data_IF_616346608409
#
_entry.id   IF_616346608409
#
_cell.length_a   1.000
_cell.length_b   1.000
_cell.length_c   1.000
_cell.angle_alpha   90.00
_cell.angle_beta   90.00
_cell.angle_gamma   90.00
#
_symmetry.space_group_name_H-M   'P 1'
#
loop_
_entity.id
_entity.type
_entity.pdbx_description
1 polymer ?
#
# COMPACT_ATOMS: atom_id res chain seq x y z
N UNK A 1 -15.43 72.69 -18.39
CA UNK A 1 -15.14 71.34 -17.20
C UNK A 1 -14.89 70.26 -17.54
N UNK A 2 -13.59 69.60 -17.67
CA UNK A 2 -13.03 68.66 -17.97
C UNK A 2 -13.30 67.32 -16.89
N UNK A 3 -13.60 66.90 -17.17
CA UNK A 3 -13.56 65.11 -15.98
C UNK A 3 -12.78 64.74 -16.68
N UNK A 4 -11.49 63.77 -15.60
CA UNK A 4 -10.42 62.72 -16.06
C UNK A 4 -10.86 62.04 -15.34
N UNK A 5 -11.51 60.88 -16.40
CA UNK A 5 -11.71 59.10 -15.50
C UNK A 5 -10.37 58.78 -15.26
N UNK A 6 -10.11 58.55 -14.21
CA UNK A 6 -8.58 57.33 -13.72
C UNK A 6 -9.32 55.83 -13.71
N UNK A 7 -9.06 55.29 -14.60
CA UNK A 7 -8.98 53.73 -14.51
C UNK A 7 -8.34 53.14 -13.51
N UNK A 8 -8.36 52.56 -12.72
CA UNK A 8 -7.86 51.57 -11.63
C UNK A 8 -7.71 50.34 -12.56
N UNK A 9 -6.86 49.80 -12.74
CA UNK A 9 -6.22 48.48 -13.28
C UNK A 9 -6.00 47.88 -11.77
N UNK A 10 -6.98 46.77 -11.65
CA UNK A 10 -6.66 45.71 -10.61
C UNK A 10 -5.95 44.60 -11.55
N UNK A 11 -4.59 44.77 -10.91
CA UNK A 11 -3.74 43.37 -11.11
C UNK A 11 -3.92 42.41 -10.34
N UNK A 12 -5.03 41.60 -11.04
CA UNK A 12 -5.44 40.27 -10.34
C UNK A 12 -3.79 39.20 -9.81
N UNK A 13 -3.02 39.31 -9.16
CA UNK A 13 -2.47 38.19 -8.46
C UNK A 13 -2.66 37.16 -8.17
N UNK A 14 -3.01 36.27 -9.35
CA UNK A 14 -2.87 34.66 -9.45
C UNK A 14 -1.93 34.03 -8.70
N UNK A 15 -2.37 33.64 -7.11
CA UNK A 15 -1.26 32.95 -6.44
C UNK A 15 -1.46 31.39 -6.99
N UNK A 16 -0.20 30.99 -7.82
CA UNK A 16 -0.72 29.55 -8.32
C UNK A 16 -0.21 29.26 -7.15
N UNK A 17 -1.12 28.53 -6.57
CA UNK A 17 -1.06 26.94 -5.52
C UNK A 17 -0.30 25.94 -6.08
N UNK A 18 0.99 26.14 -5.79
CA UNK A 18 1.92 25.01 -5.68
C UNK A 18 1.76 23.89 -5.70
N UNK A 19 0.92 23.02 -6.05
CA UNK A 19 0.18 22.06 -5.44
C UNK A 19 1.63 21.23 -4.94
N UNK A 20 1.57 21.17 -3.19
CA UNK A 20 2.59 19.97 -2.73
C UNK A 20 2.61 19.03 -3.31
N UNK A 21 3.67 18.14 -2.66
CA UNK A 21 4.33 16.72 -3.54
C UNK A 21 3.54 15.92 -2.53
N UNK A 22 2.47 15.17 -2.94
CA UNK A 22 1.37 14.47 -1.87
C UNK A 22 2.44 13.31 -1.23
N UNK A 23 3.74 12.80 -1.45
CA UNK A 23 4.27 11.63 -0.40
C UNK A 23 5.71 12.38 -0.42
N UNK A 24 6.33 12.18 0.64
CA UNK A 24 8.18 13.01 1.52
C UNK A 24 8.50 11.28 1.36
N UNK A 25 9.73 11.43 1.07
CA UNK A 25 10.37 10.38 2.34
C UNK A 25 10.29 10.18 3.40
N UNK A 26 10.19 8.90 4.55
CA UNK A 26 9.67 9.00 5.69
C UNK A 26 10.70 8.92 6.64
N UNK A 27 11.84 8.99 6.14
CA UNK A 27 12.94 9.51 7.31
C UNK A 27 13.87 10.92 6.41
N UNK A 28 15.02 11.16 7.47
CA UNK A 28 15.63 12.02 6.67
C UNK A 28 16.64 11.58 5.76
N UNK A 29 16.92 9.83 5.51
CA UNK A 29 17.44 9.65 4.11
C UNK A 29 17.22 9.80 2.95
N UNK A 30 18.49 10.67 2.60
CA UNK A 30 17.87 11.06 0.78
C UNK A 30 17.95 10.24 -0.42
N UNK A 31 19.15 9.57 -0.17
CA UNK A 31 19.94 8.56 -0.86
C UNK A 31 18.95 8.15 -2.17
N UNK A 32 17.93 7.55 -1.82
CA UNK A 32 16.69 7.54 -3.00
C UNK A 32 16.73 8.38 -3.31
N UNK A 33 16.97 9.64 -3.87
CA UNK A 33 17.00 10.73 -4.73
C UNK A 33 18.24 10.48 -5.62
N UNK A 34 19.29 10.35 -5.28
CA UNK A 34 20.69 10.26 -5.48
C UNK A 34 20.53 9.11 -6.46
N UNK A 35 21.87 9.51 -7.50
CA UNK A 35 22.07 8.68 -8.78
C UNK A 35 23.06 7.22 -7.88
N UNK A 36 22.26 6.00 -8.02
CA UNK A 36 23.22 5.18 -7.68
C UNK A 36 23.21 5.23 -6.20
N UNK A 37 21.98 5.67 -5.50
CA UNK A 37 21.97 5.83 -4.03
C UNK A 37 21.49 4.41 -3.43
N UNK A 38 20.57 3.60 -4.16
CA UNK A 38 19.99 2.68 -2.96
C UNK A 38 20.53 1.88 -2.28
N UNK A 39 21.92 1.48 -2.56
CA UNK A 39 22.94 0.69 -1.41
C UNK A 39 23.06 1.31 -0.50
N UNK A 40 22.61 3.19 -0.22
CA UNK A 40 22.78 3.95 0.69
C UNK A 40 21.44 4.11 1.12
N UNK A 41 20.83 3.52 0.82
CA UNK A 41 18.98 4.20 1.01
C UNK A 41 18.47 2.71 1.81
N UNK A 42 18.63 1.36 1.12
CA UNK A 42 18.00 0.33 1.50
C UNK A 42 19.02 -0.69 2.38
N UNK A 43 18.55 -1.44 3.63
CA UNK A 43 18.97 -2.18 4.33
C UNK A 43 18.84 -3.68 3.66
N UNK A 44 19.55 -4.26 3.36
CA UNK A 44 19.36 -5.76 2.79
C UNK A 44 18.81 -6.48 3.84
N UNK A 45 18.34 -8.13 3.81
CA UNK A 45 18.12 -8.90 4.95
C UNK A 45 19.54 -9.41 5.47
N UNK A 46 19.66 -10.15 6.55
CA UNK A 46 21.16 -11.08 7.24
C UNK A 46 21.59 -12.07 6.39
N UNK A 47 22.88 -11.05 5.29
CA UNK A 47 23.82 -11.78 4.31
C UNK A 47 23.04 -11.86 3.24
N UNK A 48 22.15 -11.10 3.02
CA UNK A 48 21.62 -10.27 1.69
C UNK A 48 22.29 -8.94 0.94
N UNK A 49 22.20 -8.77 -0.40
CA UNK A 49 22.51 -7.54 -1.19
C UNK A 49 21.22 -6.80 -0.31
N UNK A 50 21.29 -5.33 -0.69
CA UNK A 50 20.53 -4.48 -0.47
C UNK A 50 19.49 -4.35 -0.93
N UNK A 51 19.10 -5.32 -2.20
CA UNK A 51 17.81 -5.48 -3.19
C UNK A 51 17.15 -6.08 -2.32
N UNK A 52 17.48 -7.02 -1.77
CA UNK A 52 16.37 -7.71 -0.67
C UNK A 52 15.39 -6.72 0.50
N UNK A 53 16.07 -5.61 0.45
CA UNK A 53 15.27 -4.32 1.39
C UNK A 53 14.45 -4.01 0.29
N UNK A 54 14.18 -3.81 -0.62
CA UNK A 54 13.19 -2.93 -1.73
C UNK A 54 11.76 -3.65 -1.56
N UNK A 55 11.03 -3.28 -2.34
CA UNK A 55 9.38 -4.01 -2.08
C UNK A 55 9.38 -5.07 -3.82
N UNK A 56 8.34 -6.26 -3.10
CA UNK A 56 8.28 -6.99 -4.58
C UNK A 56 8.66 -8.31 -4.29
N UNK A 57 9.30 -8.97 -5.28
CA UNK A 57 9.15 -10.43 -4.87
C UNK A 57 10.95 -10.34 -4.84
N UNK A 58 11.86 -9.98 -3.72
CA UNK A 58 13.18 -9.94 -3.66
C UNK A 58 13.62 -10.90 -2.59
N UNK A 59 12.51 -11.49 -1.28
CA UNK A 59 12.88 -12.01 -0.78
C UNK A 59 13.02 -13.92 -1.02
N UNK A 60 13.97 -14.76 0.00
CA UNK A 60 13.73 -16.15 -0.56
C UNK A 60 13.91 -16.60 -2.21
N UNK A 61 15.09 -15.48 -2.21
CA UNK A 61 15.28 -15.80 -4.22
C UNK A 61 14.35 -16.06 -4.98
N UNK A 62 13.28 -14.44 -4.69
CA UNK A 62 12.68 -13.88 -5.31
C UNK A 62 10.81 -15.13 -5.09
N UNK A 63 11.06 -15.96 -4.19
CA UNK A 63 9.70 -16.68 -3.79
C UNK A 63 8.84 -15.91 -2.68
N UNK A 64 8.97 -14.68 -2.03
CA UNK A 64 8.26 -14.50 -1.10
C UNK A 64 8.17 -12.84 -1.26
N UNK A 65 7.54 -12.21 -1.14
CA UNK A 65 7.15 -10.85 -1.27
C UNK A 65 7.32 -10.23 -0.03
N UNK A 66 8.13 -9.00 -0.58
CA UNK A 66 8.20 -7.78 0.41
C UNK A 66 7.85 -6.78 0.52
N UNK A 67 6.58 -6.29 1.30
CA UNK A 67 5.41 -5.36 0.99
C UNK A 67 6.43 -4.16 1.33
N UNK A 68 7.12 -3.85 1.47
CA UNK A 68 7.36 -2.39 1.94
C UNK A 68 8.77 -2.28 1.27
N UNK A 69 9.58 -1.13 1.57
CA UNK A 69 10.85 -0.44 1.49
C UNK A 69 11.45 -0.86 3.17
N UNK A 70 12.86 -1.29 3.36
CA UNK A 70 13.50 -1.49 4.58
C UNK A 70 15.01 -0.59 4.51
N UNK A 71 14.26 0.35 5.32
CA UNK A 71 15.44 2.36 4.61
C UNK A 71 16.20 1.64 5.69
N UNK A 72 17.43 2.58 5.56
CA UNK A 72 18.39 2.25 6.10
C UNK A 72 18.70 3.34 7.09
N UNK A 73 19.04 3.16 8.42
CA UNK A 73 19.04 4.07 9.86
C UNK A 73 20.72 4.83 9.36
N UNK A 74 20.56 5.55 9.78
CA UNK A 74 21.86 6.93 8.99
C UNK A 74 22.57 7.61 10.28
N UNK A 75 21.99 7.62 11.36
CA UNK A 75 22.23 8.20 12.72
C UNK A 75 22.26 7.11 13.39
N UNK A 76 22.94 7.39 14.70
CA UNK A 76 23.52 6.35 15.69
C UNK A 76 23.80 6.91 16.95
N UNK A 77 23.65 6.51 17.97
CA UNK A 77 24.32 7.22 19.25
C UNK A 77 25.74 6.28 19.72
N UNK A 78 26.36 6.69 20.06
CA UNK A 78 27.66 5.68 20.87
C UNK A 78 27.52 4.29 20.98
N UNK A 79 26.19 3.63 21.43
CA UNK A 79 26.06 2.30 21.33
C UNK A 79 25.93 1.60 19.84
N UNK A 80 25.79 2.53 19.34
CA UNK A 80 25.38 2.27 17.67
C UNK A 80 24.01 2.27 17.65
N UNK A 81 22.70 2.22 18.48
CA UNK A 81 21.56 2.32 18.48
C UNK A 81 20.89 3.49 17.68
N UNK A 82 19.80 3.39 17.07
CA UNK A 82 19.37 4.06 15.60
C UNK A 82 18.89 5.34 16.20
N UNK A 83 19.02 6.56 16.04
CA UNK A 83 18.47 7.86 16.29
C UNK A 83 17.60 8.45 15.02
N UNK A 84 17.50 8.01 14.00
CA UNK A 84 16.74 8.49 13.31
C UNK A 84 15.40 9.03 13.26
N UNK A 85 14.58 10.30 13.03
CA UNK A 85 13.50 10.20 13.26
C UNK A 85 12.52 9.73 11.44
N UNK A 86 11.24 9.39 12.15
CA UNK A 86 10.50 8.89 11.31
C UNK A 86 9.73 9.31 11.47
N UNK A 87 9.19 10.09 9.93
CA UNK A 87 8.32 11.10 9.60
C UNK A 87 6.87 10.60 8.36
N UNK A 88 5.92 11.41 8.86
CA UNK A 88 4.87 11.27 8.15
C UNK A 88 5.14 11.50 6.60
N UNK A 89 4.89 10.84 5.76
CA UNK A 89 4.72 10.66 4.37
C UNK A 89 3.74 11.62 3.62
N UNK A 90 3.01 11.67 4.38
CA UNK A 90 1.91 12.90 3.56
C UNK A 90 1.22 13.11 5.22
N UNK A 91 0.53 14.36 4.78
CA UNK A 91 -0.29 14.85 5.42
C UNK A 91 -1.62 13.99 5.95
N UNK A 92 -2.18 13.72 7.80
CA UNK A 92 -3.34 12.07 7.64
C UNK A 92 -3.77 12.46 9.22
N UNK A 93 -4.35 11.22 9.29
CA UNK A 93 -4.52 10.70 11.04
C UNK A 93 -4.10 9.45 11.36
N UNK A 94 -3.56 9.29 12.66
CA UNK A 94 -2.76 7.91 12.93
C UNK A 94 -4.27 7.43 12.89
N UNK A 95 -4.19 6.33 12.08
CA UNK A 95 -5.35 4.88 12.24
C UNK A 95 -5.09 3.91 13.51
N UNK A 96 -3.48 3.46 13.48
CA UNK A 96 -3.35 2.88 14.62
C UNK A 96 -1.59 2.81 15.07
N UNK A 97 -1.69 2.26 15.91
CA UNK A 97 -0.30 2.03 16.93
C UNK A 97 -0.34 0.56 17.28
N UNK A 98 0.94 0.20 17.13
CA UNK A 98 1.20 -1.05 18.19
C UNK A 98 2.51 -0.71 18.84
N UNK A 99 2.71 -0.57 20.31
CA UNK A 99 3.71 -0.43 21.50
C UNK A 99 4.09 -1.73 21.85
N UNK A 100 3.76 -2.94 21.68
CA UNK A 100 4.09 -4.64 22.64
C UNK A 100 4.90 -5.57 21.12
N UNK A 101 5.93 -5.34 20.83
CA UNK A 101 6.41 -5.23 20.20
C UNK A 101 6.34 -7.19 20.02
N UNK A 102 6.61 -7.82 21.38
CA UNK A 102 6.28 -9.02 20.91
C UNK A 102 5.05 -10.02 20.24
N UNK A 103 4.29 -8.94 20.18
CA UNK A 103 2.56 -9.13 19.45
C UNK A 103 3.09 -9.27 17.57
N UNK A 104 3.82 -8.65 17.04
CA UNK A 104 4.06 -8.58 15.48
C UNK A 104 5.73 -8.72 14.91
N UNK A 105 6.23 -9.61 13.77
CA UNK A 105 7.08 -9.51 13.04
C UNK A 105 7.49 -7.88 12.76
N UNK A 106 6.52 -7.33 12.83
CA UNK A 106 6.43 -5.45 12.97
C UNK A 106 7.01 -4.46 13.84
N UNK A 107 7.11 -5.44 14.72
CA UNK A 107 7.38 -5.04 16.28
C UNK A 107 6.89 -3.90 16.69
N UNK A 108 7.31 -2.68 17.25
CA UNK A 108 6.35 -1.84 17.11
C UNK A 108 6.17 -0.94 16.27
N UNK A 109 4.51 -0.66 15.61
CA UNK A 109 4.40 0.13 14.25
C UNK A 109 3.48 0.83 14.50
N UNK A 110 3.57 1.87 13.25
CA UNK A 110 2.42 2.66 13.03
C UNK A 110 1.85 2.84 12.06
N UNK A 111 -0.01 3.08 11.88
CA UNK A 111 -0.40 3.14 10.70
C UNK A 111 -0.69 4.85 10.77
N UNK A 112 -0.71 5.26 9.52
CA UNK A 112 -1.26 7.01 9.26
C UNK A 112 -2.15 6.45 7.89
N UNK A 113 -3.70 7.20 8.12
CA UNK A 113 -4.22 7.39 7.27
C UNK A 113 -4.22 8.64 6.47
N UNK A 114 -3.98 8.67 4.76
CA UNK A 114 -4.14 9.46 4.43
C UNK A 114 -5.31 9.47 3.50
N UNK A 115 -5.80 10.76 2.48
CA UNK A 115 -6.49 10.89 1.76
C UNK A 115 -5.81 11.97 0.62
N UNK A 116 -5.27 11.11 -0.63
CA UNK A 116 -5.10 11.75 -1.72
C UNK A 116 -5.87 11.63 -3.03
N UNK A 117 -5.90 12.77 -3.39
CA UNK A 117 -7.06 12.82 -4.86
C UNK A 117 -8.62 12.07 -4.46
N UNK A 118 -8.73 11.41 -3.23
CA UNK A 118 -10.34 11.35 -2.68
C UNK A 118 -10.02 9.71 -2.45
N UNK A 119 -8.76 9.31 -2.46
CA UNK A 119 -8.51 7.85 -2.25
C UNK A 119 -7.67 7.50 -0.83
N UNK A 120 -8.40 6.66 -0.28
CA UNK A 120 -7.67 6.27 1.00
C UNK A 120 -6.81 5.67 0.78
N UNK A 121 -5.08 6.04 1.20
CA UNK A 121 -4.17 5.26 1.38
C UNK A 121 -3.34 5.20 2.34
N UNK A 122 -2.89 4.67 2.94
CA UNK A 122 -1.80 3.97 4.58
C UNK A 122 -0.72 4.22 4.50
N UNK A 123 -0.23 4.79 5.38
CA UNK A 123 1.59 4.35 5.35
C UNK A 123 1.72 3.62 6.78
N UNK A 124 2.66 2.87 6.41
CA UNK A 124 3.03 1.70 7.93
C UNK A 124 4.55 2.06 7.72
N UNK A 125 4.60 2.24 9.61
CA UNK A 125 5.86 2.27 9.46
C UNK A 125 6.35 1.53 10.68
N UNK A 126 6.96 0.32 10.43
CA UNK A 126 7.20 -0.29 11.62
C UNK A 126 8.90 -0.48 11.86
N UNK A 127 9.64 -1.79 13.16
CA UNK A 127 10.45 -1.68 13.51
C UNK A 127 10.86 -0.47 14.70
N UNK A 128 10.01 0.23 15.05
CA UNK A 128 9.90 1.45 15.94
C UNK A 128 10.85 1.06 17.01
N UNK A 129 11.57 1.78 17.60
CA UNK A 129 12.11 2.42 19.06
C UNK A 129 11.09 3.00 20.10
N UNK A 130 10.19 3.69 19.81
CA UNK A 130 9.41 4.63 20.11
C UNK A 130 8.81 5.44 19.11
N UNK A 131 7.02 5.30 19.58
CA UNK A 131 6.23 5.99 19.07
C UNK A 131 6.10 7.22 19.86
N UNK A 132 6.10 8.24 19.21
CA UNK A 132 5.26 9.78 19.98
C UNK A 132 4.45 10.00 21.05
N UNK A 133 4.61 10.33 22.39
CA UNK A 133 3.83 10.19 23.33
C UNK A 133 2.61 10.55 23.32
N UNK A 134 1.97 11.67 22.42
CA UNK A 134 1.13 12.41 22.61
C UNK A 134 0.47 11.53 21.19
N UNK A 135 1.02 10.88 20.25
CA UNK A 135 -0.07 10.44 19.70
C UNK A 135 -1.04 9.28 19.64
N UNK A 136 -2.55 9.37 19.19
CA UNK A 136 -3.29 8.35 19.56
C UNK A 136 -4.35 8.37 18.45
N UNK A 137 -5.16 7.46 18.04
CA UNK A 137 -6.01 6.99 17.07
C UNK A 137 -7.21 8.69 16.69
N UNK A 138 -6.81 8.73 15.54
CA UNK A 138 -7.39 10.36 14.98
C UNK A 138 -6.54 11.70 15.31
N UNK A 139 -5.60 11.44 15.80
CA UNK A 139 -4.84 12.29 15.90
C UNK A 139 -4.04 13.15 14.47
N UNK A 140 -4.53 14.18 13.78
CA UNK A 140 -3.77 14.82 12.92
C UNK A 140 -2.46 14.75 12.72
N UNK A 141 -1.85 14.76 11.79
CA UNK A 141 -0.18 14.84 11.74
C UNK A 141 0.20 15.48 10.26
N UNK A 142 1.12 16.36 9.94
CA UNK A 142 1.77 17.01 8.87
C UNK A 142 2.42 16.29 7.76
N UNK A 143 2.53 16.23 6.69
CA UNK A 143 3.14 16.05 6.16
C UNK A 143 4.86 16.41 6.52
N UNK A 144 5.88 15.82 6.91
CA UNK A 144 7.33 15.40 7.14
C UNK A 144 7.87 15.46 8.93
N UNK A 145 6.35 15.65 9.41
CA UNK A 145 6.71 15.96 11.02
C UNK A 145 7.14 14.55 11.74
N UNK A 146 7.75 14.53 11.97
CA UNK A 146 8.17 13.28 13.30
C UNK A 146 7.31 12.61 14.16
N UNK A 147 6.94 11.54 13.68
CA UNK A 147 5.91 10.70 14.69
C UNK A 147 6.50 9.28 15.53
N UNK A 148 7.93 8.98 14.80
CA UNK A 148 8.23 7.89 15.65
C UNK A 148 9.84 8.34 15.41
N UNK A 149 10.88 7.56 16.21
CA UNK A 149 12.24 6.76 16.25
C UNK A 149 12.26 5.73 15.60
N UNK A 150 13.35 5.73 14.64
CA UNK A 150 13.92 4.24 13.94
C UNK A 150 14.45 3.39 15.03
N UNK A 151 14.28 2.47 15.12
CA UNK A 151 14.98 1.21 15.91
C UNK A 151 14.85 -0.13 15.15
N UNK A 152 14.61 -1.36 15.64
CA UNK A 152 14.73 -2.58 15.60
C UNK A 152 13.63 -3.60 16.25
N UNK A 153 12.58 -3.35 16.80
CA UNK A 153 11.80 -4.22 17.19
C UNK A 153 11.28 -5.12 16.58
N UNK A 154 11.00 -6.07 16.50
CA UNK A 154 10.33 -7.76 16.14
C UNK A 154 10.12 -8.46 17.17
N UNK A 155 9.37 -9.57 16.63
CA UNK A 155 8.89 -10.81 17.44
C UNK A 155 9.47 -11.94 16.87
N UNK A 156 10.56 -11.46 15.10
CA UNK A 156 11.04 -12.59 15.10
C UNK A 156 12.36 -13.34 15.72
N UNK A 157 12.31 -14.89 15.41
CA UNK A 157 13.96 -15.53 16.96
C UNK A 157 15.09 -14.61 16.28
N UNK A 158 15.46 -14.66 15.43
CA UNK A 158 16.75 -13.81 14.79
C UNK A 158 16.65 -12.14 15.45
N UNK A 159 15.60 -12.00 15.55
CA UNK A 159 15.83 -10.49 16.22
C UNK A 159 16.29 -9.52 14.40
N UNK A 160 16.88 -7.92 14.90
CA UNK A 160 17.37 -7.08 13.97
C UNK A 160 18.32 -6.59 14.35
N UNK A 161 19.71 -6.77 14.21
CA UNK A 161 21.20 -6.25 14.91
C UNK A 161 20.92 -5.32 14.23
N UNK A 162 21.82 -4.06 15.43
CA UNK A 162 21.89 -3.24 15.35
C UNK A 162 22.57 -2.72 14.05
N UNK A 163 23.35 -3.16 13.17
CA UNK A 163 24.01 -2.45 12.08
C UNK A 163 22.74 -2.34 11.31
N UNK A 164 22.14 -3.46 11.54
CA UNK A 164 20.64 -3.67 10.35
C UNK A 164 19.44 -3.13 10.95
N UNK A 165 19.75 -2.00 11.95
CA UNK A 165 18.05 -1.01 12.44
C UNK A 165 17.89 0.02 10.90
N UNK A 166 16.43 -0.19 10.67
CA UNK A 166 15.78 0.15 9.53
C UNK A 166 14.30 0.98 10.09
N UNK A 167 13.66 1.62 9.11
CA UNK A 167 12.09 1.45 9.35
C UNK A 167 11.86 0.70 8.05
N UNK A 168 11.05 -0.31 8.46
CA UNK A 168 10.18 -0.96 7.67
C UNK A 168 8.59 -0.09 7.14
N UNK A 169 9.08 -0.19 5.89
CA UNK A 169 7.68 1.15 5.59
C UNK A 169 6.87 1.16 4.24
N UNK A 170 6.10 0.91 4.12
CA UNK A 170 4.66 0.42 3.53
C UNK A 170 3.68 1.74 2.80
N UNK A 171 3.62 1.65 1.93
CA UNK A 171 1.68 2.27 1.53
C UNK A 171 1.01 1.58 0.98
N UNK A 172 -0.48 1.69 1.03
CA UNK A 172 -1.04 0.40 1.34
C UNK A 172 -2.42 0.80 1.36
N UNK A 173 -3.38 -0.27 0.88
CA UNK A 173 -4.93 0.05 0.63
C UNK A 173 -5.36 -0.87 1.65
N UNK A 174 -6.68 -1.12 2.10
CA UNK A 174 -7.27 -1.59 2.82
C UNK A 174 -8.04 -2.76 2.27
N UNK A 175 -7.96 -3.95 2.33
CA UNK A 175 -8.95 -4.54 1.35
C UNK A 175 -10.17 -4.81 2.41
N UNK A 176 -11.25 -5.23 3.69
CA UNK A 176 -12.12 -5.22 3.95
C UNK A 176 -11.91 -4.51 5.38
N UNK A 177 -12.81 -3.66 5.82
CA UNK A 177 -13.09 -3.28 7.29
C UNK A 177 -13.74 -4.36 7.96
N UNK A 178 -14.16 -5.49 7.68
CA UNK A 178 -14.75 -6.85 7.93
C UNK A 178 -13.72 -7.91 8.47
N UNK A 179 -12.64 -7.51 8.11
CA UNK A 179 -11.41 -8.53 8.45
C UNK A 179 -11.00 -9.55 9.86
N UNK A 180 -11.69 -8.42 10.78
CA UNK A 180 -11.07 -9.61 11.73
C UNK A 180 -12.43 -10.82 12.30
N UNK A 181 -13.58 -10.35 11.47
CA UNK A 181 -14.76 -11.62 11.62
C UNK A 181 -14.20 -12.52 10.46
N UNK A 182 -13.74 -12.50 9.24
CA UNK A 182 -12.80 -13.42 8.06
C UNK A 182 -12.44 -13.58 8.54
N UNK A 183 -11.13 -13.18 9.28
CA UNK A 183 -10.13 -13.95 10.36
C UNK A 183 -10.39 -15.03 10.88
N UNK A 184 -11.80 -14.66 11.61
CA UNK A 184 -11.50 -15.45 12.78
C UNK A 184 -12.26 -16.73 12.39
N UNK A 185 -13.40 -16.72 11.30
CA UNK A 185 -14.20 -17.64 10.00
C UNK A 185 -12.98 -18.55 9.26
N UNK A 186 -11.74 -17.84 8.99
CA UNK A 186 -10.95 -18.45 8.27
C UNK A 186 -9.72 -19.30 8.69
N UNK A 187 -9.78 -18.61 9.78
CA UNK A 187 -8.37 -19.06 10.14
C UNK A 187 -8.85 -19.30 12.31
N UNK A 188 -9.78 -20.12 12.63
CA UNK A 188 -10.12 -20.69 13.54
C UNK A 188 -9.03 -21.05 14.84
N UNK A 189 -8.99 -20.55 15.63
CA UNK A 189 -7.99 -20.70 16.70
C UNK A 189 -6.83 -19.94 16.66
N UNK A 190 -6.41 -19.67 15.23
CA UNK A 190 -5.69 -18.23 15.50
C UNK A 190 -5.64 -16.91 15.83
N UNK A 191 -4.72 -16.42 16.17
CA UNK A 191 -5.07 -14.56 16.81
C UNK A 191 -4.85 -14.03 16.05
N UNK A 192 -5.97 -13.10 15.93
CA UNK A 192 -5.66 -11.74 15.53
C UNK A 192 -5.57 -10.50 16.43
N UNK A 193 -4.17 -9.61 17.26
CA UNK A 193 -4.40 -8.91 17.66
C UNK A 193 -4.04 -7.76 17.63
N UNK A 194 -4.31 -7.39 16.05
CA UNK A 194 -4.28 -6.03 15.71
C UNK A 194 -5.61 -5.44 14.52
N UNK A 195 -7.10 -6.48 15.05
CA UNK A 195 -8.25 -6.25 14.30
C UNK A 195 -7.73 -5.79 12.87
N UNK A 196 -8.47 -5.02 12.12
CA UNK A 196 -8.39 -4.71 10.84
C UNK A 196 -7.22 -3.92 10.31
N UNK A 197 -5.70 -4.10 11.32
CA UNK A 197 -5.16 -3.36 10.92
C UNK A 197 -3.37 -4.82 10.80
N UNK A 198 -4.40 -6.19 10.94
CA UNK A 198 -3.42 -6.78 10.26
C UNK A 198 -2.76 -6.50 9.18
N UNK A 199 -1.40 -7.10 8.96
CA UNK A 199 -0.89 -7.08 7.83
C UNK A 199 -1.45 -7.78 6.50
N UNK A 200 -2.15 -8.94 6.65
CA UNK A 200 -2.99 -9.58 5.55
C UNK A 200 -4.63 -8.72 5.00
N UNK A 201 -4.93 -8.04 5.77
CA UNK A 201 -5.68 -6.52 5.15
C UNK A 201 -5.38 -5.72 5.06
N UNK A 202 -3.92 -5.25 4.58
CA UNK A 202 -3.37 -4.58 4.11
C UNK A 202 -2.87 -4.91 2.00
N UNK A 203 -2.51 -4.33 1.30
CA UNK A 203 -2.26 -4.74 -0.30
C UNK A 203 -1.65 -3.70 -0.41
N UNK A 204 -0.31 -4.04 -0.74
CA UNK A 204 1.23 -2.89 -0.71
C UNK A 204 0.91 -2.13 -2.18
N UNK A 205 1.34 -1.03 -2.23
CA UNK A 205 2.01 -0.50 -3.49
C UNK A 205 3.24 -0.38 -2.86
N UNK A 206 4.38 -0.30 -4.81
CA UNK A 206 5.70 0.03 -4.34
C UNK A 206 5.70 1.06 -4.02
N UNK A 207 6.58 1.63 -2.88
CA UNK A 207 6.55 2.73 -2.27
C UNK A 207 7.91 3.21 -3.46
N UNK A 208 8.43 2.73 -3.43
CA UNK A 208 9.91 3.13 -4.25
C UNK A 208 9.11 3.11 -5.74
N UNK A 209 8.61 3.36 -6.19
CA UNK A 209 8.01 3.90 -7.12
C UNK A 209 7.60 5.18 -7.54
N UNK A 210 6.22 4.95 -6.18
CA UNK A 210 5.66 6.46 -5.49
C UNK A 210 6.70 7.17 -5.36
N UNK A 211 7.33 7.15 -4.67
CA UNK A 211 8.76 8.07 -4.04
C UNK A 211 9.30 9.00 -5.44
N UNK A 212 9.79 8.09 -6.39
CA UNK A 212 10.21 8.26 -7.24
C UNK A 212 9.80 8.74 -8.24
N UNK A 213 8.59 9.08 -8.63
CA UNK A 213 7.40 9.60 -9.85
C UNK A 213 6.84 10.80 -9.20
N UNK A 214 6.99 10.81 -8.08
CA UNK A 214 6.66 12.19 -6.75
C UNK A 214 7.72 12.79 -7.04
N UNK A 215 8.82 12.66 -6.65
CA UNK A 215 10.17 13.23 -7.24
C UNK A 215 10.32 14.08 -8.48
N UNK A 216 9.80 12.96 -9.87
CA UNK A 216 9.92 13.29 -11.02
C UNK A 216 8.95 14.33 -11.43
N UNK A 217 7.70 14.16 -10.87
CA UNK A 217 6.69 15.04 -11.29
C UNK A 217 6.60 16.03 -10.86
N UNK A 218 6.57 16.03 -8.95
CA UNK A 218 6.30 16.72 -8.43
C UNK A 218 4.71 17.35 -7.90
N UNK A 219 4.14 17.72 -8.12
CA UNK A 219 2.75 18.59 -8.09
C UNK A 219 2.02 17.58 -9.36
N UNK A 220 2.50 17.27 -10.26
CA UNK A 220 1.62 16.52 -11.24
C UNK A 220 1.75 15.21 -10.90
N UNK A 221 2.00 14.30 -9.90
CA UNK A 221 2.08 12.82 -9.96
C UNK A 221 0.77 12.82 -9.27
N UNK A 222 -0.09 12.15 -10.09
CA UNK A 222 -1.51 11.41 -10.01
C UNK A 222 -1.45 9.55 -9.06
N UNK A 223 -1.98 9.54 -7.73
CA UNK A 223 -2.19 8.38 -7.30
C UNK A 223 -2.85 7.45 -7.38
N UNK A 224 -4.31 8.26 -8.12
CA UNK A 224 -5.29 7.68 -9.00
C UNK A 224 -4.78 7.34 -9.91
N UNK A 225 -3.93 7.89 -10.98
CA UNK A 225 -3.27 7.51 -12.07
C UNK A 225 -2.56 6.43 -12.23
N UNK A 226 -1.69 6.22 -11.29
CA UNK A 226 -0.82 5.40 -10.80
C UNK A 226 -1.21 4.02 -10.28
N UNK A 227 -2.81 3.96 -9.54
CA UNK A 227 -3.48 3.14 -9.43
C UNK A 227 -4.12 2.40 -10.63
N UNK A 228 -4.07 3.06 -11.43
CA UNK A 228 -5.10 2.75 -12.88
C UNK A 228 -4.30 2.14 -14.08
N UNK A 229 -2.77 2.64 -13.38
CA UNK A 229 -1.82 2.02 -14.81
C UNK A 229 -1.15 1.20 -14.15
N UNK A 230 -1.43 -0.14 -13.31
CA UNK A 230 -0.96 -0.84 -12.64
C UNK A 230 -0.87 -2.60 -13.76
N UNK A 231 -0.38 -3.25 -14.12
CA UNK A 231 -0.17 -4.64 -14.80
C UNK A 231 -0.53 -5.41 -14.40
N UNK A 232 -1.79 -5.74 -15.32
CA UNK A 232 -3.14 -7.01 -14.86
C UNK A 232 -1.78 -7.99 -14.93
N UNK A 233 -1.85 -8.88 -13.47
CA UNK A 233 -2.22 -10.27 -13.56
C UNK A 233 -2.83 -11.30 -13.95
N UNK A 234 -4.16 -10.92 -13.36
CA UNK A 234 -4.81 -11.69 -13.45
C UNK A 234 -6.09 -11.21 -13.47
N UNK A 235 -7.80 -11.67 -13.97
CA UNK A 235 -8.77 -11.50 -13.38
C UNK A 235 -9.91 -12.22 -13.84
N UNK A 236 -10.73 -11.55 -12.85
CA UNK A 236 -11.49 -12.31 -11.49
C UNK A 236 -12.87 -12.09 -11.72
N UNK A 237 -14.10 -13.27 -12.19
CA UNK A 237 -15.37 -12.62 -11.57
C UNK A 237 -15.78 -12.85 -10.71
N UNK A 238 -16.15 -12.33 -9.87
CA UNK A 238 -17.16 -12.16 -8.79
C UNK A 238 -18.74 -11.66 -8.77
N UNK A 239 -19.52 -12.76 -8.04
CA UNK A 239 -20.80 -12.62 -8.16
C UNK A 239 -21.52 -11.87 -6.79
N UNK A 240 -20.66 -10.83 -6.52
CA UNK A 240 -21.21 -10.15 -5.21
C UNK A 240 -21.61 -8.60 -6.19
N UNK A 241 -22.82 -7.96 -5.68
CA UNK A 241 -22.91 -6.68 -6.33
C UNK A 241 -22.48 -5.51 -5.40
N UNK A 242 -21.91 -5.85 -4.03
CA UNK A 242 -22.06 -4.91 -2.51
C UNK A 242 -20.67 -5.64 -1.87
N UNK A 243 -19.39 -5.03 -1.96
CA UNK A 243 -18.36 -5.43 -1.07
C UNK A 243 -17.63 -3.98 -0.68
N UNK A 244 -16.74 -3.92 0.49
CA UNK A 244 -16.63 -2.91 0.79
C UNK A 244 -15.53 -2.14 0.08
N UNK A 245 -14.65 -3.03 -1.04
CA UNK A 245 -13.85 -1.79 -1.70
C UNK A 245 -14.32 -1.35 -2.28
N UNK A 246 -15.91 -1.46 -3.27
CA UNK A 246 -16.63 -0.84 -3.85
C UNK A 246 -16.64 0.67 -3.51
N UNK A 247 -16.81 0.79 -2.30
CA UNK A 247 -17.73 1.78 -1.34
C UNK A 247 -16.60 2.51 -1.23
N UNK A 248 -15.00 1.91 -0.87
CA UNK A 248 -14.05 2.70 -0.32
C UNK A 248 -13.31 3.35 -1.16
N UNK A 249 -13.50 2.87 -2.63
CA UNK A 249 -12.43 3.13 -3.58
C UNK A 249 -13.11 3.16 -5.09
N UNK A 250 -14.47 3.70 -5.23
CA UNK A 250 -15.41 3.98 -6.15
C UNK A 250 -14.30 4.63 -7.34
N UNK A 251 -13.53 5.25 -7.05
CA UNK A 251 -12.56 5.60 -8.43
C UNK A 251 -11.92 4.96 -9.37
N UNK A 252 -12.26 3.41 -8.76
CA UNK A 252 -11.50 2.01 -9.36
C UNK A 252 -12.51 1.44 -10.21
N UNK A 253 -13.85 1.90 -9.99
CA UNK A 253 -14.97 1.14 -10.43
C UNK A 253 -15.10 1.79 -11.87
N UNK A 254 -15.13 1.18 -13.19
CA UNK A 254 -15.70 1.47 -14.62
C UNK A 254 -16.62 1.29 -14.48
N UNK A 255 -17.64 2.10 -15.68
CA UNK A 255 -18.67 2.26 -15.76
C UNK A 255 -19.00 1.42 -16.91
N UNK A 256 -20.51 0.50 -16.63
CA UNK A 256 -20.41 -0.20 -17.90
C UNK A 256 -22.55 -0.11 -17.48
N UNK A 257 -22.30 0.57 -19.72
CA UNK A 257 -23.88 0.84 -19.53
C UNK A 257 -25.07 -0.11 -19.21
N UNK A 258 -24.61 -1.31 -19.96
CA UNK A 258 -25.32 -2.54 -20.20
C UNK A 258 -25.79 -2.69 -18.40
N UNK A 259 -24.70 -3.32 -17.39
CA UNK A 259 -25.17 -3.32 -15.77
C UNK A 259 -25.86 -2.24 -15.28
N UNK A 260 -25.68 -0.62 -15.81
CA UNK A 260 -26.45 0.11 -15.00
C UNK A 260 -27.48 0.18 -15.60
N UNK A 261 -28.18 -0.39 -16.67
CA UNK A 261 -29.56 -0.74 -17.49
C UNK A 261 -29.66 -1.97 -17.13
N UNK A 262 -29.67 -2.94 -16.67
CA UNK A 262 -29.99 -4.47 -15.95
C UNK A 262 -30.03 -4.45 -14.85
N UNK A 263 -29.05 -4.14 -14.34
CA UNK A 263 -28.72 -4.39 -12.37
C UNK A 263 -27.24 -5.38 -12.72
N UNK A 264 -26.28 -4.91 -11.68
CA UNK A 264 -25.68 -5.63 -11.26
C UNK A 264 -25.65 -6.95 -10.96
N UNK A 265 -25.05 -7.92 -11.60
CA UNK A 265 -24.90 -9.25 -10.80
C UNK A 265 -23.50 -9.53 -10.19
N UNK A 266 -22.65 -8.72 -10.42
CA UNK A 266 -21.46 -9.32 -9.88
C UNK A 266 -20.18 -7.97 -11.12
N UNK A 267 -18.68 -8.71 -10.30
CA UNK A 267 -17.98 -7.44 -10.95
C UNK A 267 -16.75 -8.49 -11.61
N UNK A 268 -16.25 -8.11 -12.79
CA UNK A 268 -14.82 -7.98 -12.93
C UNK A 268 -13.66 -7.65 -12.30
N UNK A 269 -12.90 -7.98 -11.86
CA UNK A 269 -11.79 -7.11 -11.14
C UNK A 269 -10.40 -8.20 -11.67
N UNK A 270 -10.03 -6.85 -11.96
CA UNK A 270 -8.48 -6.88 -12.38
C UNK A 270 -7.27 -6.98 -11.10
N UNK A 271 -6.90 -7.59 -10.96
CA UNK A 271 -6.02 -7.64 -9.93
C UNK A 271 -4.19 -8.08 -10.41
N UNK A 272 -3.24 -6.67 -9.98
CA UNK A 272 -1.73 -6.79 -10.22
C UNK A 272 -0.87 -7.96 -9.58
N UNK A 273 0.30 -8.26 -9.20
CA UNK A 273 0.53 -9.56 -8.87
C UNK A 273 0.81 -9.26 -7.17
N UNK A 274 1.01 -8.33 -6.64
CA UNK A 274 0.44 -7.67 -4.87
C UNK A 274 -0.84 -8.09 -4.73
N UNK A 275 -2.00 -8.47 -5.37
CA UNK A 275 -3.37 -8.71 -5.38
C UNK A 275 -4.01 -7.10 -5.72
N UNK A 276 -3.68 -5.98 -5.58
CA UNK A 276 -4.12 -5.08 -5.89
C UNK A 276 -5.23 -4.80 -6.72
N UNK A 277 -6.97 -4.34 -6.36
CA UNK A 277 -8.09 -4.73 -7.39
C UNK A 277 -7.98 -3.38 -8.00
N UNK A 278 -7.46 -2.98 -9.06
CA UNK A 278 -6.97 -1.66 -9.37
C UNK A 278 -7.90 -1.20 -10.44
N UNK A 279 -8.96 -2.56 -11.05
CA UNK A 279 -9.48 -2.12 -11.91
C UNK A 279 -11.08 -3.02 -11.40
N UNK A 280 -12.33 -2.13 -11.22
CA UNK A 280 -13.25 -2.97 -11.47
C UNK A 280 -14.38 -2.46 -12.46
N UNK A 281 -15.51 -3.58 -13.39
CA UNK A 281 -16.16 -3.70 -14.41
C UNK A 281 -17.44 -4.33 -13.48
N UNK A 282 -18.38 -3.69 -13.19
CA UNK A 282 -19.80 -3.93 -13.32
C UNK A 282 -20.20 -4.89 -14.71
N UNK A 283 -21.22 -6.18 -13.76
CA UNK A 283 -21.51 -6.89 -14.86
C UNK A 283 -23.09 -6.86 -14.80
N UNK A 284 -24.11 -7.52 -15.94
CA UNK A 284 -25.47 -7.38 -16.06
C UNK A 284 -25.06 -9.24 -16.10
N UNK A 285 -26.23 -9.47 -15.80
CA UNK A 285 -26.96 -11.32 -16.05
C UNK A 285 -26.67 -11.49 -17.19
N UNK A 286 -27.02 -10.90 -18.49
CA UNK A 286 -27.03 -11.18 -19.72
C UNK A 286 -25.33 -11.14 -20.42
N UNK A 287 -24.11 -10.42 -19.64
CA UNK A 287 -22.91 -10.61 -19.55
C UNK A 287 -22.15 -11.80 -19.37
N UNK A 288 -22.99 -12.57 -18.21
CA UNK A 288 -22.66 -13.36 -17.55
C UNK A 288 -22.88 -14.93 -17.68
N UNK A 289 -21.71 -15.60 -18.27
CA UNK A 289 -21.74 -17.20 -18.90
C UNK A 289 -22.12 -18.48 -17.49
N UNK A 290 -21.27 -17.99 -16.27
CA UNK A 290 -21.14 -18.24 -15.71
C UNK A 290 -22.03 -18.41 -13.98
N UNK A 291 -22.35 -19.72 -13.64
CA UNK A 291 -23.33 -19.71 -12.26
C UNK A 291 -22.77 -19.65 -11.14
N UNK A 292 -20.75 -19.70 -11.36
CA UNK A 292 -19.89 -19.80 -10.22
C UNK A 292 -20.01 -18.43 -9.66
N UNK A 293 -19.96 -18.18 -8.15
CA UNK A 293 -19.33 -17.19 -7.20
C UNK A 293 -18.28 -16.59 -7.74
N UNK A 294 -18.05 -17.04 -8.13
CA UNK A 294 -15.84 -16.73 -8.44
C UNK A 294 -15.37 -17.52 -9.91
N UNK A 295 -14.78 -16.83 -10.70
CA UNK A 295 -14.53 -17.36 -12.18
C UNK A 295 -13.20 -17.06 -12.51
N UNK A 296 -12.01 -17.36 -12.68
CA UNK A 296 -10.76 -16.86 -13.58
C UNK A 296 -11.22 -16.65 -14.49
N UNK A 297 -10.82 -15.32 -14.92
CA UNK A 297 -11.50 -15.05 -16.61
C UNK A 297 -10.17 -14.90 -17.17
N UNK A 298 -9.05 -14.66 -16.70
CA UNK A 298 -7.76 -14.88 -17.95
C UNK A 298 -6.24 -14.13 -16.56
N UNK A 299 -5.00 -15.41 -17.07
CA UNK A 299 -4.05 -14.78 -16.48
C UNK A 299 -2.49 -14.24 -16.97
N UNK A 300 -2.30 -13.14 -17.13
CA UNK A 300 -1.10 -12.71 -17.61
C UNK A 300 -0.04 -13.83 -17.03
N UNK A 301 0.75 -14.97 -18.13
CA UNK A 301 1.17 -15.75 -17.64
C UNK A 301 2.62 -15.38 -17.64
N UNK A 302 3.55 -14.24 -18.25
CA UNK A 302 4.78 -13.49 -18.36
C UNK A 302 4.95 -12.79 -16.69
N UNK A 303 3.47 -12.05 -16.29
CA UNK A 303 3.76 -11.37 -15.55
C UNK A 303 3.55 -12.05 -14.22
N UNK A 304 2.88 -13.68 -13.97
CA UNK A 304 3.05 -14.45 -12.93
C UNK A 304 4.59 -15.17 -12.77
N UNK A 305 5.24 -15.65 -14.30
CA UNK A 305 6.72 -15.38 -13.95
C UNK A 305 7.64 -14.77 -13.64
N UNK A 306 7.36 -13.31 -14.20
CA UNK A 306 8.33 -12.08 -13.18
C UNK A 306 8.04 -12.09 -11.61
N UNK A 307 6.81 -12.49 -11.57
CA UNK A 307 6.74 -12.21 -10.35
C UNK A 307 5.60 -13.19 -9.00
N UNK A 308 6.46 -14.57 -9.25
CA UNK A 308 6.42 -15.56 -8.79
C UNK A 308 5.82 -15.82 -6.88
N UNK A 309 6.07 -14.68 -6.39
CA UNK A 309 6.30 -14.75 -4.70
C UNK A 309 4.92 -14.71 -4.54
N UNK A 310 3.47 -14.33 -4.72
CA UNK A 310 2.21 -14.14 -3.86
C UNK A 310 1.44 -15.14 -4.30
N UNK A 311 1.88 -16.29 -5.60
CA UNK A 311 1.36 -17.32 -5.69
C UNK A 311 -0.14 -17.29 -5.89
N UNK A 312 -0.87 -15.81 -6.30
CA UNK A 312 -2.15 -15.17 -6.67
C UNK A 312 -3.18 -16.50 -7.85
N UNK A 313 -2.33 -16.73 -8.07
CA UNK A 313 -2.60 -17.77 -9.62
C UNK A 313 -1.74 -19.04 -9.37
N UNK A 314 -2.29 -20.15 -9.78
CA UNK A 314 -1.12 -21.66 -10.49
C UNK A 314 -1.83 -22.29 -11.10
N UNK A 315 -0.92 -23.26 -11.02
CA UNK A 315 -1.52 -24.53 -12.67
C UNK A 315 -1.78 -25.93 -12.06
N UNK A 316 -3.36 -26.33 -11.92
CA UNK A 316 -3.32 -27.26 -11.97
C UNK A 316 -2.71 -28.71 -12.23
N UNK A 317 -3.31 -29.87 -11.99
CA UNK A 317 -2.61 -30.74 -12.66
C UNK A 317 -2.79 -31.30 -14.14
N UNK A 318 -3.60 -30.40 -14.64
CA UNK A 318 -3.68 -31.04 -15.88
C UNK A 318 -2.95 -29.15 -16.72
N UNK A 319 -2.25 -28.38 -16.35
CA UNK A 319 -1.58 -27.33 -16.45
C UNK A 319 -2.97 -26.27 -16.69
N UNK A 320 -3.39 -26.08 -16.09
CA UNK A 320 -4.96 -25.50 -16.22
C UNK A 320 -4.58 -24.42 -15.42
N UNK A 321 -5.08 -22.90 -15.70
CA UNK A 321 -4.98 -21.49 -14.84
C UNK A 321 -6.09 -21.71 -13.80
N UNK A 322 -5.66 -21.80 -12.27
CA UNK A 322 -6.61 -21.29 -11.46
C UNK A 322 -6.23 -20.49 -9.94
N UNK A 323 -7.01 -19.61 -9.26
CA UNK A 323 -6.57 -19.14 -8.41
C UNK A 323 -6.12 -20.58 -7.08
N UNK A 324 -4.97 -19.65 -6.88
CA UNK A 324 -3.70 -20.68 -5.57
C UNK A 324 -4.63 -19.71 -4.44
N UNK A 325 -3.87 -20.39 -3.40
CA UNK A 325 -4.82 -20.32 -2.47
C UNK A 325 -4.88 -18.68 -1.55
N UNK A 326 -3.33 -18.34 -2.29
CA UNK A 326 -3.41 -16.71 -1.59
C UNK A 326 -4.41 -15.89 -2.62
N UNK A 327 -4.61 -16.63 -4.08
CA UNK A 327 -5.73 -15.91 -4.54
C UNK A 327 -6.99 -15.98 -3.63
N UNK A 328 -7.45 -16.99 -3.54
CA UNK A 328 -8.55 -17.72 -3.32
C UNK A 328 -9.00 -16.78 -1.52
N UNK A 329 -8.08 -17.04 -0.88
CA UNK A 329 -8.12 -15.93 0.18
C UNK A 329 -8.24 -14.30 0.16
N UNK A 330 -7.57 -13.90 -0.74
CA UNK A 330 -7.81 -12.34 -1.37
C UNK A 330 -9.36 -12.17 -1.76
N UNK A 331 -10.31 -12.72 -2.82
CA UNK A 331 -11.01 -12.78 -3.25
C UNK A 331 -12.30 -12.88 -2.01
N UNK A 332 -12.06 -14.36 -1.58
CA UNK A 332 -13.01 -14.55 0.05
C UNK A 332 -13.03 -13.43 0.88
N UNK A 333 -11.92 -12.36 0.90
CA UNK A 333 -11.30 -11.36 1.73
C UNK A 333 -12.58 -10.05 1.08
N UNK A 334 -12.24 -9.92 -0.23
CA UNK A 334 -12.54 -8.77 -0.56
C UNK A 334 -14.14 -8.56 -0.94
N UNK A 335 -14.64 -9.94 -0.57
CA UNK A 335 -16.32 -9.77 -0.70
C UNK A 335 -16.45 -10.57 0.58
N UNK A 336 -16.23 -10.44 1.46
CA UNK A 336 -16.67 -10.59 2.28
C UNK A 336 -17.74 -9.90 3.19
#
# INVERSE_FOLDING_TARGET
>A
MNRILLGVIAAGFMAGVSSAQPFLLPTANRALHEPGGEERYFTGTVGKPWMSGTFGCVRSEGHQLHEGLDIRCIQRDKRREPLDPVLATADGTVAYFNKRSGLSNYGNYLILRHVIEGVEVYSLYAHLKEIRADLKPGAAVKAGEAVATMGRTTNTREGISRERAHVHFELDLVINERFPDWYRQTFPGQRNDHGGWNGQNLVGLDPQVILLEVKRLGGKFSLLDHLRQQTELCRVFVRDANFSWLKRYPALVKANPVAAKEGIVGYEVALNYCGVPYELIPRAASEVKSKSKVVLLSVNAPEQQKHPCRKLVTRDKRGQWQLGNAGQHLISLLTY
#
